data_IF_576194115491
#
_entry.id   IF_576194115491
#
_cell.length_a   1.000
_cell.length_b   1.000
_cell.length_c   1.000
_cell.angle_alpha   90.00
_cell.angle_beta   90.00
_cell.angle_gamma   90.00
#
_symmetry.space_group_name_H-M   'P 1'
#
loop_
_entity.id
_entity.type
_entity.pdbx_description
1 polymer ?
#
# COMPACT_ATOMS: atom_id res chain seq x y z
N UNK A 1 53.38 69.23 -7.46
CA UNK A 1 52.08 68.70 -7.67
C UNK A 1 52.21 67.41 -7.66
N UNK A 2 52.68 66.58 -8.71
CA UNK A 2 52.52 65.42 -8.67
C UNK A 2 52.83 64.56 -7.32
N UNK A 3 53.40 64.81 -6.24
CA UNK A 3 53.86 63.71 -5.13
C UNK A 3 52.58 63.07 -4.35
N UNK A 4 51.45 64.49 -3.99
CA UNK A 4 50.29 64.65 -3.49
C UNK A 4 48.90 63.45 -3.76
N UNK A 5 49.12 63.74 -5.38
CA UNK A 5 47.94 62.78 -6.17
C UNK A 5 48.66 61.75 -6.19
N UNK A 6 49.71 60.98 -6.08
CA UNK A 6 49.98 59.23 -5.54
C UNK A 6 49.34 58.81 -4.63
N UNK A 7 49.67 58.84 -3.77
CA UNK A 7 48.95 58.86 -2.47
C UNK A 7 47.41 58.59 -2.25
N UNK A 8 46.72 59.89 -2.76
CA UNK A 8 45.24 59.39 -3.06
C UNK A 8 44.89 58.30 -4.02
N UNK A 9 45.38 58.35 -4.96
CA UNK A 9 44.73 57.39 -5.93
C UNK A 9 45.41 56.22 -5.55
N UNK A 10 46.38 56.28 -4.73
CA UNK A 10 46.78 54.82 -3.57
C UNK A 10 45.68 54.31 -3.25
N UNK A 11 44.92 55.06 -2.14
CA UNK A 11 44.16 55.22 -0.83
C UNK A 11 42.93 54.73 -1.81
N UNK A 12 42.14 55.72 -3.19
CA UNK A 12 40.91 55.50 -3.31
C UNK A 12 41.19 53.79 -4.17
N UNK A 13 42.37 53.37 -4.91
CA UNK A 13 42.30 52.07 -5.11
C UNK A 13 42.17 51.13 -3.99
N UNK A 14 42.72 51.06 -2.90
CA UNK A 14 42.59 50.48 -1.75
C UNK A 14 40.99 50.39 -1.26
N UNK A 15 40.45 51.43 -1.53
CA UNK A 15 38.96 51.47 -0.94
C UNK A 15 38.17 51.13 -2.12
N UNK A 16 38.58 50.84 -3.60
CA UNK A 16 37.94 50.48 -4.24
C UNK A 16 37.94 49.04 -4.52
N UNK A 17 38.99 48.31 -3.81
CA UNK A 17 39.58 46.82 -3.75
C UNK A 17 38.68 45.83 -2.44
N UNK A 18 38.06 47.08 -1.25
CA UNK A 18 37.81 46.39 0.21
C UNK A 18 36.33 46.62 -0.28
N UNK A 19 35.95 47.55 -0.91
CA UNK A 19 34.96 47.07 -1.52
C UNK A 19 34.21 45.96 -2.10
N UNK A 20 35.23 46.04 -3.69
CA UNK A 20 34.98 44.80 -4.33
C UNK A 20 34.87 43.76 -3.50
N UNK A 21 35.90 43.24 -2.63
CA UNK A 21 35.87 42.26 -1.79
C UNK A 21 34.79 42.17 -0.63
N UNK A 22 33.95 42.97 -0.32
CA UNK A 22 33.31 43.27 0.62
C UNK A 22 31.63 42.53 -0.03
N UNK A 23 31.26 43.18 -1.21
CA UNK A 23 30.60 43.29 -1.91
C UNK A 23 30.41 41.39 -2.57
N UNK A 24 31.51 41.13 -2.95
CA UNK A 24 31.82 39.44 -3.16
C UNK A 24 31.83 38.27 -2.30
N UNK A 25 32.18 38.80 -1.21
CA UNK A 25 32.28 38.08 0.06
C UNK A 25 30.03 37.92 0.46
N UNK A 26 29.69 38.84 0.44
CA UNK A 26 28.10 39.02 0.40
C UNK A 26 27.42 38.60 -0.80
N UNK A 27 28.26 38.58 -2.11
CA UNK A 27 27.50 37.77 -2.54
C UNK A 27 27.56 36.52 -2.84
N UNK A 28 29.00 35.79 -2.34
CA UNK A 28 29.16 34.53 -2.25
C UNK A 28 28.22 34.41 -1.36
N UNK A 29 27.93 34.39 -0.12
CA UNK A 29 26.98 34.34 0.81
C UNK A 29 25.60 34.13 0.38
N UNK A 30 25.11 34.66 -0.32
CA UNK A 30 23.30 35.07 -0.91
C UNK A 30 23.97 33.72 -2.24
N UNK A 31 25.10 33.09 -3.01
CA UNK A 31 24.66 32.30 -3.76
C UNK A 31 24.47 30.75 -3.08
N UNK A 32 25.59 31.26 -2.23
CA UNK A 32 25.83 29.73 -1.07
C UNK A 32 24.48 29.82 -0.36
N UNK A 33 23.52 30.51 0.19
CA UNK A 33 22.16 30.40 0.97
C UNK A 33 21.42 29.55 -0.17
N UNK A 34 21.49 30.40 -1.63
CA UNK A 34 20.59 30.14 -2.34
C UNK A 34 20.65 28.82 -3.28
N UNK A 35 21.83 28.38 -3.24
CA UNK A 35 22.11 26.57 -3.29
C UNK A 35 21.49 25.91 -2.56
N UNK A 36 21.54 26.41 -1.20
CA UNK A 36 21.34 25.36 -0.09
C UNK A 36 19.76 25.10 -0.01
N UNK A 37 19.23 26.11 -0.17
CA UNK A 37 17.49 26.19 -0.57
C UNK A 37 16.87 25.12 -1.42
N UNK A 38 17.77 25.40 -2.88
CA UNK A 38 17.98 25.09 -4.41
C UNK A 38 17.96 23.31 -3.75
N UNK A 39 18.94 22.74 -3.00
CA UNK A 39 19.68 21.36 -2.47
C UNK A 39 18.44 20.64 -1.99
N UNK A 40 17.95 21.62 -1.46
CA UNK A 40 16.25 21.01 0.01
C UNK A 40 15.51 20.59 -0.92
N UNK A 41 15.13 21.79 -1.34
CA UNK A 41 13.84 21.45 -2.00
C UNK A 41 14.38 20.42 -3.13
N UNK A 42 15.03 20.21 -3.90
CA UNK A 42 15.65 18.83 -4.81
C UNK A 42 15.37 17.69 -3.84
N UNK A 43 16.19 17.96 -2.51
CA UNK A 43 15.70 16.14 -1.70
C UNK A 43 14.32 16.02 -1.47
N UNK A 44 13.97 16.68 -1.30
CA UNK A 44 12.18 17.23 -0.34
C UNK A 44 11.99 16.34 -2.29
N UNK A 45 11.75 17.18 -3.16
CA UNK A 45 11.38 16.40 -4.58
C UNK A 45 11.59 14.86 -4.77
N UNK A 46 12.82 14.36 -4.69
CA UNK A 46 13.55 12.93 -4.90
C UNK A 46 12.98 12.30 -3.51
N UNK A 47 12.71 12.17 -2.47
CA UNK A 47 11.65 11.75 -1.51
C UNK A 47 10.51 11.43 -1.60
N UNK A 48 10.05 12.63 -2.29
CA UNK A 48 8.55 12.61 -2.88
C UNK A 48 8.65 11.37 -3.90
N UNK A 49 9.32 11.96 -4.77
CA UNK A 49 9.06 10.36 -6.09
C UNK A 49 9.65 9.49 -5.66
N UNK A 50 10.72 8.86 -4.84
CA UNK A 50 10.67 7.52 -4.59
C UNK A 50 9.57 6.90 -3.54
N UNK A 51 8.94 7.96 -2.94
CA UNK A 51 7.66 7.28 -2.26
C UNK A 51 6.64 7.61 -2.83
N UNK A 52 6.39 8.45 -4.02
CA UNK A 52 4.99 7.81 -5.00
C UNK A 52 5.47 6.66 -5.54
N UNK A 53 6.69 6.47 -6.41
CA UNK A 53 6.82 4.99 -6.82
C UNK A 53 7.05 3.61 -5.97
N UNK A 54 7.14 3.75 -4.37
CA UNK A 54 7.30 2.73 -3.74
C UNK A 54 5.30 2.57 -3.34
N UNK A 55 4.56 3.62 -2.74
CA UNK A 55 3.56 3.19 -2.37
C UNK A 55 2.69 2.81 -4.14
N UNK A 56 3.01 3.32 -5.22
CA UNK A 56 2.49 2.47 -6.63
C UNK A 56 2.47 1.18 -6.50
N UNK A 57 3.77 0.55 -6.43
CA UNK A 57 4.27 -0.70 -6.52
C UNK A 57 3.57 -1.48 -5.32
N UNK A 58 3.17 -0.50 -4.34
CA UNK A 58 2.37 -1.46 -3.49
C UNK A 58 0.90 -1.55 -3.66
N UNK A 59 0.45 -0.55 -4.07
CA UNK A 59 -1.17 -0.90 -4.77
C UNK A 59 -0.63 -2.11 -5.66
N UNK A 60 0.10 -1.73 -6.68
CA UNK A 60 0.16 -2.69 -8.10
C UNK A 60 -0.02 -3.85 -7.51
N UNK A 61 0.70 -4.31 -6.12
CA UNK A 61 0.55 -6.09 -5.71
C UNK A 61 -0.28 -5.84 -4.92
N UNK A 62 -1.29 -5.32 -4.26
CA UNK A 62 -2.51 -5.04 -3.51
C UNK A 62 -3.86 -5.25 -4.51
N UNK A 63 -3.67 -4.60 -5.75
CA UNK A 63 -4.15 -4.71 -6.82
C UNK A 63 -4.05 -5.83 -7.42
N UNK A 64 -3.60 -6.45 -7.48
CA UNK A 64 -3.22 -7.98 -8.10
C UNK A 64 -4.46 -9.17 -8.05
N UNK A 65 -4.71 -9.25 -9.35
CA UNK A 65 -5.78 -10.51 -9.69
C UNK A 65 -4.96 -11.24 -8.83
N UNK A 66 -6.35 -12.42 -8.01
CA UNK A 66 -5.94 -13.64 -7.21
C UNK A 66 -6.43 -14.47 -8.09
N UNK A 67 -5.56 -15.14 -8.20
CA UNK A 67 -5.71 -17.06 -9.18
C UNK A 67 -5.90 -17.95 -8.30
N UNK A 68 -7.53 -17.86 -8.25
CA UNK A 68 -7.97 -19.43 -7.29
C UNK A 68 -7.60 -20.78 -7.82
N UNK A 69 -7.36 -21.01 -8.99
CA UNK A 69 -6.78 -21.76 -9.66
C UNK A 69 -5.32 -22.57 -9.06
N UNK A 70 -4.85 -21.64 -8.72
CA UNK A 70 -3.28 -21.92 -8.40
C UNK A 70 -2.81 -22.00 -7.05
N UNK A 71 -3.46 -21.46 -6.08
CA UNK A 71 -3.73 -21.28 -4.60
C UNK A 71 -4.20 -22.21 -4.09
N UNK A 72 -3.37 -23.23 -4.07
CA UNK A 72 -3.77 -24.64 -3.33
C UNK A 72 -4.59 -24.95 -1.99
N UNK A 73 -3.99 -23.85 -1.52
CA UNK A 73 -4.42 -23.42 0.35
C UNK A 73 -5.47 -23.18 0.15
N UNK A 74 -6.09 -22.25 -0.73
CA UNK A 74 -7.49 -21.64 -0.42
C UNK A 74 -8.27 -22.62 -1.05
N UNK A 75 -8.39 -23.18 -2.09
CA UNK A 75 -8.84 -24.17 -2.95
C UNK A 75 -8.96 -25.35 -1.63
N UNK A 76 -8.00 -26.12 -0.99
CA UNK A 76 -8.02 -26.73 0.17
C UNK A 76 -9.03 -26.53 0.57
N UNK A 77 -9.32 -25.29 1.36
CA UNK A 77 -9.64 -24.38 2.76
C UNK A 77 -11.19 -24.67 2.49
N UNK A 78 -11.52 -24.33 1.35
CA UNK A 78 -13.14 -23.91 0.99
C UNK A 78 -13.23 -26.07 0.01
N UNK A 79 -12.83 -26.68 0.07
CA UNK A 79 -13.10 -28.51 0.01
C UNK A 79 -13.36 -28.58 1.71
N UNK A 80 -12.45 -27.95 2.59
CA UNK A 80 -12.77 -28.31 3.71
C UNK A 80 -13.62 -27.80 4.85
N UNK A 81 -14.29 -26.47 4.13
CA UNK A 81 -15.49 -25.89 4.85
C UNK A 81 -16.64 -26.87 3.92
N UNK A 82 -16.19 -27.15 2.85
CA UNK A 82 -17.87 -27.67 2.00
C UNK A 82 -18.14 -28.76 2.64
N UNK A 83 -16.74 -29.67 3.43
CA UNK A 83 -16.69 -30.79 3.91
C UNK A 83 -18.58 -31.12 4.92
N UNK A 84 -19.22 -31.91 4.74
CA UNK A 84 -20.21 -32.15 5.88
C UNK A 84 -21.67 -31.20 4.95
N UNK A 85 -21.61 -30.06 4.35
CA UNK A 85 -22.82 -29.80 3.46
C UNK A 85 -22.91 -29.89 2.09
N UNK A 86 -22.25 -30.69 1.49
CA UNK A 86 -22.03 -30.68 0.30
C UNK A 86 -22.55 -32.59 0.07
N UNK A 87 -23.17 -32.66 -1.39
CA UNK A 87 -22.59 -34.47 -1.68
C UNK A 87 -21.41 -34.56 -1.51
N UNK A 88 -20.76 -36.17 -1.46
CA UNK A 88 -19.10 -36.59 -2.02
C UNK A 88 -19.31 -36.57 -3.33
N UNK A 89 -20.26 -36.63 -4.24
CA UNK A 89 -19.89 -36.59 -5.45
C UNK A 89 -19.02 -34.81 -6.04
N UNK A 90 -20.36 -33.92 -5.52
CA UNK A 90 -20.02 -32.74 -5.53
C UNK A 90 -18.37 -32.02 -5.24
N UNK A 91 -18.24 -32.82 -4.20
CA UNK A 91 -16.71 -32.35 -3.54
C UNK A 91 -15.56 -33.43 -4.62
N UNK A 92 -15.85 -34.01 -4.59
CA UNK A 92 -14.40 -34.71 -5.87
C UNK A 92 -14.90 -34.10 -6.96
N UNK A 93 -16.14 -33.41 -7.92
CA UNK A 93 -16.22 -32.65 -9.20
C UNK A 93 -15.42 -31.35 -8.62
N UNK A 94 -15.91 -30.73 -7.03
CA UNK A 94 -15.19 -29.40 -6.91
C UNK A 94 -13.43 -29.09 -6.85
N UNK A 95 -13.15 -30.43 -6.27
CA UNK A 95 -11.88 -30.96 -5.94
C UNK A 95 -10.87 -30.96 -7.48
N UNK A 96 -11.29 -31.49 -8.06
CA UNK A 96 -11.23 -31.66 -9.73
C UNK A 96 -10.98 -30.51 -10.32
N UNK A 97 -11.84 -30.18 -10.19
CA UNK A 97 -12.10 -28.24 -10.89
C UNK A 97 -10.85 -27.40 -9.95
N UNK A 98 -10.80 -27.72 -9.02
CA UNK A 98 -9.82 -26.76 -8.58
C UNK A 98 -8.33 -27.54 -8.64
N UNK A 99 -8.09 -29.04 -9.16
CA UNK A 99 -6.50 -29.10 -8.83
C UNK A 99 -6.41 -29.18 -10.64
N UNK A 100 -7.49 -29.50 -11.47
CA UNK A 100 -7.27 -29.68 -12.81
C UNK A 100 -8.21 -28.43 -13.03
N UNK A 101 -7.08 -27.43 -14.33
CA UNK A 101 -8.06 -26.29 -15.03
C UNK A 101 -8.91 -26.80 -15.66
N UNK A 102 -9.57 -27.56 -15.55
CA UNK A 102 -10.50 -28.15 -16.42
C UNK A 102 -12.22 -27.27 -16.37
N UNK A 103 -12.50 -26.34 -17.27
CA UNK A 103 -13.78 -25.84 -17.18
C UNK A 103 -14.95 -27.33 -17.78
N UNK A 104 -14.99 -27.41 -16.39
CA UNK A 104 -16.76 -28.30 -16.75
C UNK A 104 -17.38 -28.09 -16.53
N UNK A 105 -19.13 -27.78 -17.14
CA UNK A 105 -20.51 -27.37 -16.93
C UNK A 105 -21.00 -28.04 -15.97
N UNK A 106 -21.14 -27.57 -14.84
CA UNK A 106 -22.28 -28.32 -13.32
C UNK A 106 -23.44 -28.00 -13.81
N UNK A 107 -23.79 -29.24 -14.50
CA UNK A 107 -25.51 -29.71 -14.47
C UNK A 107 -25.90 -30.31 -13.16
N UNK A 108 -26.58 -29.59 -11.73
CA UNK A 108 -26.95 -30.03 -11.02
C UNK A 108 -28.33 -29.50 -10.04
N UNK A 109 -29.74 -29.77 -10.32
CA UNK A 109 -31.01 -29.51 -9.96
C UNK A 109 -30.78 -30.50 -8.61
N UNK A 110 -30.98 -29.64 -7.13
CA UNK A 110 -31.23 -29.65 -5.76
C UNK A 110 -31.05 -28.04 -5.72
N UNK A 111 -32.23 -27.96 -4.39
CA UNK A 111 -32.71 -26.87 -4.05
C UNK A 111 -31.66 -26.04 -3.36
N UNK A 112 -30.38 -26.55 -2.67
CA UNK A 112 -29.61 -25.57 -1.66
C UNK A 112 -28.86 -25.75 -2.39
N UNK A 113 -27.61 -24.22 -2.36
CA UNK A 113 -26.47 -23.61 -2.78
C UNK A 113 -25.39 -24.78 -3.25
N UNK A 114 -25.40 -25.36 -4.25
CA UNK A 114 -24.79 -26.20 -4.89
C UNK A 114 -23.31 -26.00 -5.41
N UNK A 115 -21.88 -26.78 -4.82
CA UNK A 115 -21.08 -26.37 -5.08
C UNK A 115 -21.04 -26.12 -6.68
N UNK A 116 -21.78 -26.06 -7.93
CA UNK A 116 -21.88 -25.83 -9.06
C UNK A 116 -21.59 -23.99 -9.01
N UNK A 117 -22.87 -23.15 -7.96
CA UNK A 117 -22.55 -22.17 -7.95
C UNK A 117 -21.00 -21.77 -7.43
N UNK A 118 -20.94 -22.03 -6.08
CA UNK A 118 -19.40 -21.55 -6.28
C UNK A 118 -18.63 -21.99 -7.30
N UNK A 119 -18.34 -23.15 -7.51
CA UNK A 119 -17.51 -23.36 -8.59
C UNK A 119 -17.81 -22.34 -9.92
N UNK A 120 -18.94 -22.03 -10.29
CA UNK A 120 -19.49 -20.93 -11.51
C UNK A 120 -18.72 -19.57 -11.03
N UNK A 121 -18.95 -19.04 -10.10
CA UNK A 121 -17.92 -18.19 -9.45
C UNK A 121 -16.47 -18.43 -9.44
N UNK A 122 -16.01 -19.25 -9.06
CA UNK A 122 -14.51 -19.53 -9.41
C UNK A 122 -14.38 -19.15 -10.90
N UNK A 123 -14.78 -19.95 -11.59
CA UNK A 123 -14.31 -20.00 -12.92
C UNK A 123 -14.21 -18.91 -13.84
N UNK A 124 -15.62 -18.40 -13.35
CA UNK A 124 -16.60 -16.87 -14.36
C UNK A 124 -16.06 -15.59 -14.01
N UNK A 125 -15.77 -15.19 -12.57
CA UNK A 125 -15.75 -13.79 -12.26
C UNK A 125 -13.89 -13.77 -11.78
N UNK A 126 -13.54 -12.82 -11.83
CA UNK A 126 -12.18 -12.33 -11.10
C UNK A 126 -12.41 -11.49 -9.76
N UNK A 127 -11.38 -11.92 -9.12
CA UNK A 127 -11.50 -11.40 -7.38
C UNK A 127 -10.09 -10.95 -7.52
N UNK A 128 -9.99 -9.93 -6.57
CA UNK A 128 -8.75 -8.84 -6.28
C UNK A 128 -8.70 -8.66 -5.08
N UNK A 129 -7.01 -8.87 -4.79
CA UNK A 129 -6.69 -8.99 -3.46
C UNK A 129 -7.15 -7.91 -2.73
N UNK A 130 -7.55 -6.33 -2.96
CA UNK A 130 -8.13 -5.17 -2.26
C UNK A 130 -9.50 -5.77 -1.97
N UNK A 131 -10.08 -5.97 -3.19
CA UNK A 131 -11.72 -6.19 -2.64
C UNK A 131 -12.03 -6.94 -1.44
N UNK A 132 -10.86 -8.46 -1.99
CA UNK A 132 -10.63 -9.19 -0.51
C UNK A 132 -10.33 -8.73 0.34
N UNK A 133 -9.24 -8.43 0.75
CA UNK A 133 -8.78 -7.49 2.28
C UNK A 133 -9.78 -7.09 2.44
N UNK A 134 -10.56 -5.79 1.58
CA UNK A 134 -11.11 -4.64 2.26
C UNK A 134 -12.23 -5.47 2.88
N UNK A 135 -12.93 -6.11 2.13
CA UNK A 135 -14.07 -7.22 2.83
C UNK A 135 -13.98 -7.96 3.70
N UNK A 136 -12.82 -8.17 3.76
CA UNK A 136 -12.69 -9.32 4.84
C UNK A 136 -12.36 -8.49 6.32
N UNK A 137 -11.00 -7.47 6.53
CA UNK A 137 -10.37 -6.34 7.53
C UNK A 137 -11.53 -5.80 7.97
N UNK A 138 -12.61 -4.84 6.61
CA UNK A 138 -13.42 -4.17 7.31
C UNK A 138 -14.86 -4.39 7.83
N UNK A 139 -15.35 -6.16 7.51
CA UNK A 139 -16.08 -6.87 7.70
C UNK A 139 -16.12 -7.52 8.97
N UNK A 140 -14.85 -8.01 9.36
CA UNK A 140 -14.65 -9.04 10.46
C UNK A 140 -13.44 -8.43 11.50
N UNK A 141 -13.81 -7.76 12.36
CA UNK A 141 -13.10 -7.38 13.75
C UNK A 141 -11.79 -8.13 13.87
N UNK A 142 -10.64 -7.91 14.05
CA UNK A 142 -8.99 -7.59 13.37
C UNK A 142 -8.73 -9.10 14.11
N UNK A 143 -9.37 -9.90 14.85
CA UNK A 143 -8.95 -11.25 15.70
C UNK A 143 -9.28 -12.48 14.96
N UNK A 144 -10.68 -12.21 14.37
CA UNK A 144 -11.95 -13.44 14.73
C UNK A 144 -11.78 -14.17 13.13
N UNK A 145 -11.40 -15.05 13.13
CA UNK A 145 -11.38 -16.61 11.91
C UNK A 145 -12.96 -16.33 11.67
N UNK A 146 -13.11 -16.10 10.28
CA UNK A 146 -14.52 -15.77 9.78
C UNK A 146 -15.30 -17.05 10.78
N UNK A 147 -16.62 -16.55 10.57
CA UNK A 147 -17.77 -17.78 11.03
C UNK A 147 -17.91 -18.07 9.70
N UNK A 148 -17.52 -19.40 9.18
CA UNK A 148 -17.14 -19.80 7.56
C UNK A 148 -18.87 -20.02 7.47
N UNK A 149 -20.02 -21.24 8.86
CA UNK A 149 -20.83 -21.25 8.64
C UNK A 149 -21.64 -20.70 8.28
N UNK A 150 -21.85 -19.43 8.89
CA UNK A 150 -22.64 -18.09 8.92
C UNK A 150 -22.16 -17.70 7.09
N UNK A 151 -20.96 -17.37 7.03
CA UNK A 151 -20.46 -16.60 5.76
C UNK A 151 -21.47 -17.81 4.59
N UNK A 152 -21.52 -19.08 4.72
CA UNK A 152 -22.08 -19.97 3.70
C UNK A 152 -23.61 -19.72 3.33
N UNK A 153 -24.20 -19.26 4.66
CA UNK A 153 -25.16 -19.21 4.26
C UNK A 153 -25.80 -17.86 4.28
N UNK A 154 -24.75 -16.74 3.77
CA UNK A 154 -25.08 -15.59 3.10
C UNK A 154 -25.67 -15.44 2.12
N UNK A 155 -26.92 -14.56 1.50
CA UNK A 155 -27.51 -14.26 0.44
C UNK A 155 -26.70 -13.82 -0.78
N UNK A 156 -25.64 -13.28 -0.67
CA UNK A 156 -24.54 -12.71 -1.45
C UNK A 156 -23.27 -13.74 -1.47
N UNK A 157 -22.69 -14.85 -2.61
CA UNK A 157 -21.80 -15.74 -2.20
C UNK A 157 -20.86 -14.94 -3.20
N UNK A 158 -20.67 -14.03 -3.43
CA UNK A 158 -19.68 -13.43 -3.60
C UNK A 158 -18.76 -12.21 -2.64
N UNK A 159 -19.62 -11.77 -1.94
CA UNK A 159 -19.60 -11.16 -0.86
C UNK A 159 -18.54 -12.41 0.32
N UNK A 160 -19.41 -13.68 0.53
CA UNK A 160 -19.01 -14.41 1.20
C UNK A 160 -17.34 -15.18 0.23
N UNK A 161 -17.25 -15.38 -0.65
CA UNK A 161 -15.92 -16.19 -1.45
C UNK A 161 -14.97 -14.63 -0.96
N UNK A 162 -15.25 -13.37 -1.05
CA UNK A 162 -14.10 -12.09 -0.68
C UNK A 162 -13.42 -12.00 0.55
N UNK A 163 -14.20 -12.54 1.47
CA UNK A 163 -14.47 -12.33 2.69
C UNK A 163 -13.22 -13.92 3.08
N UNK A 164 -13.99 -15.02 2.62
CA UNK A 164 -12.87 -16.13 2.84
C UNK A 164 -11.15 -15.99 1.85
N UNK A 165 -11.19 -14.92 0.52
CA UNK A 165 -10.25 -15.13 0.19
C UNK A 165 -9.26 -13.64 0.95
N UNK A 166 -9.90 -12.89 1.45
CA UNK A 166 -9.07 -11.95 2.28
C UNK A 166 -8.80 -12.73 3.56
N UNK A 167 -9.15 -13.80 4.08
CA UNK A 167 -8.81 -14.23 5.35
C UNK A 167 -8.14 -15.25 5.10
N UNK A 168 -7.49 -16.01 3.38
CA UNK A 168 -6.29 -16.69 3.59
C UNK A 168 -5.33 -15.87 2.94
N UNK A 169 -5.69 -14.57 2.11
CA UNK A 169 -4.27 -13.69 2.02
C UNK A 169 -3.77 -13.37 3.00
N UNK A 170 -4.41 -12.62 4.35
CA UNK A 170 -3.89 -12.29 5.21
C UNK A 170 -3.01 -13.33 6.02
N UNK A 171 -3.50 -14.60 6.26
CA UNK A 171 -2.43 -15.54 6.36
C UNK A 171 -1.08 -15.92 5.55
N UNK A 172 -0.96 -15.67 4.52
CA UNK A 172 -0.03 -15.75 3.93
C UNK A 172 1.04 -15.10 4.10
N UNK A 173 2.06 -15.33 3.26
CA UNK A 173 3.40 -14.57 3.38
C UNK A 173 3.70 -13.35 2.25
N UNK A 174 2.76 -13.22 1.40
CA UNK A 174 2.73 -12.12 0.54
C UNK A 174 2.20 -10.74 1.05
N UNK A 175 1.13 -11.33 2.04
CA UNK A 175 0.61 -10.42 2.92
C UNK A 175 1.46 -9.98 4.19
N UNK A 176 2.06 -10.58 4.69
CA UNK A 176 3.38 -10.38 5.55
C UNK A 176 4.27 -9.18 5.12
N UNK A 177 4.71 -9.82 3.64
CA UNK A 177 5.73 -8.32 2.97
C UNK A 177 4.80 -7.22 2.76
N UNK A 178 3.97 -7.25 2.59
CA UNK A 178 2.75 -6.46 1.92
C UNK A 178 2.77 -5.32 3.24
N UNK A 179 2.70 -6.00 4.56
CA UNK A 179 2.27 -5.43 5.45
C UNK A 179 3.40 -4.38 6.03
N UNK A 180 4.95 -5.16 6.32
CA UNK A 180 5.97 -4.58 6.50
C UNK A 180 6.68 -3.33 5.71
N UNK A 181 6.25 -3.29 4.18
CA UNK A 181 6.53 -2.27 3.31
C UNK A 181 5.58 -1.17 3.77
N UNK A 182 4.15 -1.45 3.35
CA UNK A 182 3.22 -0.20 4.39
C UNK A 182 3.93 0.38 5.67
N UNK A 183 4.19 -0.42 6.77
CA UNK A 183 4.74 0.00 7.63
C UNK A 183 6.20 0.42 7.81
N UNK A 184 6.60 0.15 7.29
CA UNK A 184 8.14 0.90 6.62
C UNK A 184 7.65 2.38 6.00
N UNK A 185 7.13 2.61 4.39
CA UNK A 185 6.71 3.45 4.47
C UNK A 185 6.15 4.75 5.47
N UNK A 186 4.99 3.97 6.19
CA UNK A 186 4.10 4.88 7.16
C UNK A 186 5.72 5.40 7.89
N UNK A 187 5.92 4.52 8.81
CA UNK A 187 6.88 4.74 9.47
C UNK A 187 8.68 5.73 9.24
N UNK A 188 8.70 5.73 7.63
CA UNK A 188 9.95 6.51 7.17
C UNK A 188 9.09 8.19 7.12
N UNK A 189 7.66 8.26 6.82
CA UNK A 189 7.10 9.93 6.69
C UNK A 189 7.81 10.63 8.27
N UNK A 190 7.69 9.72 9.42
CA UNK A 190 8.30 10.65 10.80
C UNK A 190 9.13 11.08 10.75
N UNK A 191 10.02 11.14 9.17
CA UNK A 191 11.58 11.07 9.66
C UNK A 191 12.03 12.31 8.67
N UNK A 192 10.93 13.00 8.40
CA UNK A 192 10.85 14.49 7.71
C UNK A 192 10.50 15.86 8.62
N UNK A 193 10.49 16.42 8.24
CA UNK A 193 10.01 17.89 8.74
C UNK A 193 8.36 17.88 8.51
N UNK A 194 7.59 18.73 9.57
CA UNK A 194 6.11 18.60 9.32
C UNK A 194 5.17 18.94 8.07
N UNK A 195 6.21 20.22 7.05
CA UNK A 195 5.35 19.96 6.11
C UNK A 195 5.84 19.11 4.78
N UNK A 196 6.85 18.48 4.69
CA UNK A 196 7.16 17.48 3.67
C UNK A 196 6.11 15.90 4.52
N UNK A 197 5.78 15.85 6.19
CA UNK A 197 5.26 14.78 6.69
C UNK A 197 3.79 15.30 5.83
N UNK A 198 3.09 16.39 6.07
CA UNK A 198 1.68 16.48 5.56
C UNK A 198 1.99 15.97 3.76
N UNK A 199 2.52 16.44 3.44
CA UNK A 199 2.69 16.26 1.57
C UNK A 199 2.90 14.88 1.33
N UNK A 200 3.59 13.72 2.38
CA UNK A 200 3.48 12.35 1.93
C UNK A 200 2.37 11.40 2.70
N UNK A 201 1.56 12.08 3.64
CA UNK A 201 0.39 12.14 4.02
C UNK A 201 -0.27 11.96 2.67
N UNK A 202 -0.53 13.14 2.69
CA UNK A 202 -1.65 13.13 1.26
C UNK A 202 -1.30 12.61 -0.06
N UNK A 203 -0.20 12.23 -0.48
CA UNK A 203 0.11 11.53 -1.30
C UNK A 203 -0.21 9.71 -1.32
N UNK A 204 0.04 9.07 0.11
CA UNK A 204 -0.18 8.24 0.35
C UNK A 204 -1.83 8.01 0.12
N UNK A 205 -2.68 8.89 0.69
CA UNK A 205 -4.37 9.05 0.56
C UNK A 205 -4.77 9.06 -1.20
N UNK A 206 -3.89 9.62 -1.46
CA UNK A 206 -4.05 9.81 -3.33
C UNK A 206 -4.11 8.16 -3.87
N UNK A 207 -2.85 8.01 -3.75
CA UNK A 207 -2.21 6.24 -4.31
C UNK A 207 -2.83 5.38 -3.73
N UNK A 208 -3.23 5.10 -2.24
CA UNK A 208 -3.62 3.83 -1.66
C UNK A 208 -5.04 3.99 -1.28
N UNK A 209 -5.69 2.77 -1.17
CA UNK A 209 -7.08 3.36 -0.60
C UNK A 209 -7.02 3.04 1.11
N UNK A 210 -7.29 4.58 1.74
CA UNK A 210 -7.16 4.82 2.91
C UNK A 210 -8.14 3.76 4.38
N UNK A 211 -8.99 3.57 3.52
CA UNK A 211 -9.88 2.33 4.77
C UNK A 211 -8.80 1.41 4.63
N UNK A 212 -8.52 0.64 3.23
CA UNK A 212 -7.80 -0.57 3.37
C UNK A 212 -6.43 -0.19 4.61
N UNK A 213 -5.64 0.98 4.32
CA UNK A 213 -4.43 1.24 5.21
C UNK A 213 -4.75 1.59 6.65
N UNK A 214 -6.19 2.29 7.05
CA UNK A 214 -6.45 1.96 8.48
C UNK A 214 -6.92 0.66 9.24
N UNK A 215 -7.02 -0.43 8.02
CA UNK A 215 -7.73 -1.68 7.70
C UNK A 215 -6.55 -2.60 8.77
N UNK A 216 -5.32 -2.20 7.51
CA UNK A 216 -3.81 -3.28 8.36
C UNK A 216 -3.39 -2.51 9.56
N UNK A 217 -3.36 -1.49 9.29
CA UNK A 217 -2.40 -0.56 10.38
C UNK A 217 -2.46 -0.85 11.89
N UNK A 218 -4.20 -1.31 12.10
CA UNK A 218 -4.94 -2.04 13.53
C UNK A 218 -4.41 -3.35 13.60
N UNK A 219 -4.13 -4.22 12.67
CA UNK A 219 -3.97 -5.26 12.51
C UNK A 219 -2.40 -5.66 13.87
N UNK A 220 -2.94 -6.99 14.49
CA UNK A 220 -1.55 -7.28 15.55
C UNK A 220 -0.07 -7.32 14.86
N UNK A 221 -0.37 -7.82 13.81
CA UNK A 221 1.21 -7.66 13.03
C UNK A 221 2.00 -6.28 12.45
N UNK A 222 1.13 -5.24 12.59
CA UNK A 222 1.65 -4.18 11.97
C UNK A 222 2.44 -3.54 13.18
N UNK A 223 3.69 -3.40 12.57
CA UNK A 223 4.74 -2.60 13.17
C UNK A 223 5.14 -1.00 13.17
N UNK A 224 3.84 -0.53 13.64
CA UNK A 224 3.61 0.92 12.64
C UNK A 224 3.64 1.85 14.57
N UNK A 225 3.99 2.97 14.46
CA UNK A 225 4.56 4.13 15.32
C UNK A 225 3.09 4.41 15.72
N UNK A 226 2.71 4.85 16.87
CA UNK A 226 1.45 5.08 17.60
C UNK A 226 1.21 6.55 16.63
N UNK A 227 2.21 7.46 16.78
CA UNK A 227 1.76 8.38 16.43
C UNK A 227 1.31 8.90 14.49
N UNK A 228 2.02 7.74 14.02
CA UNK A 228 1.74 7.31 12.54
C UNK A 228 0.01 6.60 12.57
N UNK A 229 -0.13 5.85 13.52
CA UNK A 229 -1.44 5.22 13.22
C UNK A 229 -2.88 6.51 14.02
N UNK A 230 -1.99 7.23 14.89
CA UNK A 230 -3.17 8.41 15.15
C UNK A 230 -3.38 9.29 13.52
N UNK A 231 -2.60 9.36 13.02
CA UNK A 231 -2.69 10.44 12.18
C UNK A 231 -3.54 9.78 10.76
N UNK A 232 -3.14 8.54 10.24
CA UNK A 232 -3.85 7.47 9.28
C UNK A 232 -5.62 7.39 9.90
N UNK A 233 -5.67 7.32 11.23
CA UNK A 233 -6.86 6.88 12.14
C UNK A 233 -7.75 8.38 11.47
N UNK A 234 -7.43 9.48 11.37
CA UNK A 234 -8.14 10.73 11.22
C UNK A 234 -8.22 11.38 9.95
N UNK A 235 -7.41 10.85 8.84
CA UNK A 235 -7.80 10.76 7.33
C UNK A 235 -8.65 9.77 6.92
#
# INVERSE_FOLDING_TARGET
MNGLISPILALVSIVLLWMTWVTTKSEMKLTRNLLNLQLNEEKKKNSLEIFSRRINNLNDKINKKIDLRTSSNVANDLINLLHGKVSAADRISLSKLLTNNVCDNFNSGSGEVTAAEMASLIFNKDFYVSTALHRYVVSINEEIKPDFERCLKMKDKEECLNILLGYHFCLSNEFKIINNALSRLINNIYQYDEITKNELFEELALNFDMELAKAIIRMPSSEINEEAKIVIRKM
#
